data_IF_770769679780
#
_entry.id   IF_770769679780
#
_cell.length_a   1.000
_cell.length_b   1.000
_cell.length_c   1.000
_cell.angle_alpha   90.00
_cell.angle_beta   90.00
_cell.angle_gamma   90.00
#
_symmetry.space_group_name_H-M   'P 1'
#
loop_
_entity.id
_entity.type
_entity.pdbx_description
1 polymer ?
#
# COMPACT_ATOMS: atom_id res chain seq x y z
N UNK A 1 -15.66 -20.65 3.34
CA UNK A 1 -14.88 -19.03 2.73
C UNK A 1 -13.56 -19.52 1.61
N UNK A 2 -13.75 -18.67 0.87
CA UNK A 2 -12.62 -19.03 -0.57
C UNK A 2 -11.24 -18.51 -0.27
N UNK A 3 -10.16 -19.38 -1.01
CA UNK A 3 -9.17 -18.91 -0.57
C UNK A 3 -8.37 -17.35 -0.34
N UNK A 4 -9.29 -16.45 -1.21
CA UNK A 4 -8.44 -15.26 -1.07
C UNK A 4 -9.42 -14.51 0.23
N UNK A 5 -10.65 -15.15 0.93
CA UNK A 5 -10.60 -14.82 1.69
C UNK A 5 -9.83 -15.19 2.77
N UNK A 6 -9.32 -16.37 3.06
CA UNK A 6 -8.74 -17.06 4.01
C UNK A 6 -7.21 -16.10 4.50
N UNK A 7 -6.89 -15.64 3.00
CA UNK A 7 -5.71 -14.72 2.68
C UNK A 7 -5.68 -13.28 3.29
N UNK A 8 -6.70 -12.68 3.38
CA UNK A 8 -7.48 -11.53 3.60
C UNK A 8 -7.28 -11.43 5.08
N UNK A 9 -7.83 -13.10 5.72
CA UNK A 9 -7.96 -13.00 7.52
C UNK A 9 -6.24 -13.57 8.15
N UNK A 10 -5.62 -14.52 7.38
CA UNK A 10 -4.29 -14.10 7.84
C UNK A 10 -3.68 -13.12 7.95
N UNK A 11 -3.90 -12.06 6.57
CA UNK A 11 -3.20 -10.92 6.40
C UNK A 11 -3.35 -10.33 7.45
N UNK A 12 -4.77 -10.20 8.08
CA UNK A 12 -5.56 -9.32 9.16
C UNK A 12 -5.14 -9.68 10.78
N UNK A 13 -4.99 -10.65 11.16
CA UNK A 13 -4.55 -11.49 11.82
C UNK A 13 -2.72 -11.30 12.35
N UNK A 14 -2.10 -11.21 11.04
CA UNK A 14 -0.81 -10.62 11.48
C UNK A 14 -0.72 -9.13 11.75
N UNK A 15 -1.66 -8.22 11.83
CA UNK A 15 -1.50 -7.03 11.95
C UNK A 15 -1.64 -7.23 13.81
N UNK A 16 -2.04 -7.75 14.49
CA UNK A 16 -1.77 -7.94 15.77
C UNK A 16 -0.61 -7.96 16.39
N UNK A 17 -0.58 -6.01 16.68
CA UNK A 17 0.59 -5.70 17.20
C UNK A 17 1.20 -6.55 19.00
N UNK A 18 0.25 -6.77 19.53
CA UNK A 18 0.56 -7.96 20.93
C UNK A 18 1.74 -9.37 20.39
N UNK A 19 1.35 -9.65 18.91
CA UNK A 19 2.00 -10.81 18.77
C UNK A 19 2.92 -10.73 17.38
N UNK A 20 2.64 -9.23 17.07
CA UNK A 20 3.55 -9.21 15.54
C UNK A 20 5.54 -9.49 16.20
N UNK A 21 5.85 -10.17 15.30
CA UNK A 21 7.30 -10.20 15.00
C UNK A 21 7.75 -9.11 14.21
N UNK A 22 9.32 -8.07 14.73
CA UNK A 22 9.15 -7.02 14.30
C UNK A 22 10.56 -7.05 13.10
N UNK A 23 11.12 -8.83 12.81
CA UNK A 23 11.79 -9.22 11.98
C UNK A 23 10.45 -9.79 10.52
N UNK A 24 9.13 -9.68 10.36
CA UNK A 24 8.77 -10.19 9.26
C UNK A 24 7.94 -8.56 8.81
N UNK A 25 8.26 -8.91 7.19
CA UNK A 25 7.76 -8.10 6.16
C UNK A 25 6.67 -8.86 5.26
N UNK A 26 5.85 -8.27 5.32
CA UNK A 26 4.47 -8.99 4.28
C UNK A 26 3.95 -7.67 3.38
N UNK A 27 4.18 -7.93 1.83
CA UNK A 27 2.90 -7.46 0.63
C UNK A 27 1.91 -8.56 0.28
N UNK A 28 0.70 -8.04 0.61
CA UNK A 28 -0.78 -9.20 -0.51
C UNK A 28 -0.68 -8.37 -1.02
N UNK A 29 -0.89 -9.18 -2.30
CA UNK A 29 -1.20 -8.40 -3.63
C UNK A 29 -2.49 -9.07 -4.16
N UNK A 30 -3.18 -8.18 -5.05
CA UNK A 30 -3.91 -8.54 -5.90
C UNK A 30 -3.72 -7.71 -6.97
N UNK A 31 -3.20 -9.07 -8.51
CA UNK A 31 -2.97 -8.08 -9.75
C UNK A 31 -4.45 -8.65 -10.63
N UNK A 32 -5.06 -7.83 -11.24
CA UNK A 32 -5.65 -7.63 -12.85
C UNK A 32 -4.82 -7.39 -13.81
N UNK A 33 -4.76 -8.00 -14.93
CA UNK A 33 -4.78 -7.79 -16.29
C UNK A 33 -5.81 -7.71 -17.29
N UNK A 34 -6.30 -6.17 -18.20
CA UNK A 34 -6.93 -6.60 -18.83
C UNK A 34 -6.84 -7.58 -20.06
N UNK A 35 -5.55 -7.84 -20.48
CA UNK A 35 -5.65 -8.89 -21.53
C UNK A 35 -5.83 -9.76 -21.28
N UNK A 36 -5.86 -10.55 -19.95
CA UNK A 36 -6.30 -11.89 -19.77
C UNK A 36 -6.83 -11.88 -19.17
N UNK A 37 -7.88 -11.01 -18.74
CA UNK A 37 -9.34 -10.89 -17.86
C UNK A 37 -9.14 -11.28 -16.75
N UNK A 38 -7.83 -11.63 -15.59
CA UNK A 38 -7.70 -12.39 -14.92
C UNK A 38 -7.19 -12.34 -13.85
N UNK A 39 -7.65 -12.34 -12.38
CA UNK A 39 -6.69 -11.85 -11.52
C UNK A 39 -5.88 -12.84 -11.05
N UNK A 40 -4.58 -12.37 -10.16
CA UNK A 40 -3.99 -12.98 -10.00
C UNK A 40 -3.76 -12.67 -8.01
N UNK A 41 -3.73 -13.58 -7.12
CA UNK A 41 -3.43 -12.96 -5.64
C UNK A 41 -1.80 -13.44 -5.23
N UNK A 42 -1.42 -12.82 -4.52
CA UNK A 42 0.01 -12.75 -4.19
C UNK A 42 0.26 -12.70 -2.53
N UNK A 43 1.12 -13.32 -1.82
CA UNK A 43 2.06 -13.00 -0.87
C UNK A 43 3.33 -12.93 -0.77
N UNK A 44 4.21 -11.73 -0.75
CA UNK A 44 5.49 -11.63 -0.35
C UNK A 44 5.62 -11.13 0.92
N UNK A 45 6.09 -12.61 1.71
CA UNK A 45 6.54 -12.88 3.07
C UNK A 45 8.20 -12.47 2.83
N UNK A 46 8.74 -12.04 3.71
CA UNK A 46 10.06 -11.58 3.87
C UNK A 46 10.33 -11.83 5.36
N UNK A 47 11.82 -12.78 6.13
CA UNK A 47 12.01 -12.54 7.48
C UNK A 47 13.10 -12.77 8.07
N UNK A 48 13.47 -11.33 8.63
CA UNK A 48 15.15 -10.96 8.74
C UNK A 48 16.25 -11.86 9.24
N UNK A 49 15.50 -12.94 9.40
CA UNK A 49 16.23 -13.74 10.10
C UNK A 49 16.42 -15.82 9.49
N UNK A 50 17.31 -16.46 9.25
CA UNK A 50 17.64 -17.51 8.39
C UNK A 50 16.41 -18.55 9.44
N UNK A 51 15.20 -18.59 9.09
CA UNK A 51 14.17 -19.35 9.81
C UNK A 51 13.38 -19.51 8.61
N UNK A 52 13.29 -21.21 8.16
CA UNK A 52 12.75 -21.79 6.72
C UNK A 52 11.41 -21.63 6.84
N UNK A 53 10.58 -21.37 7.89
CA UNK A 53 9.15 -21.40 8.28
C UNK A 53 8.68 -20.62 9.16
N UNK A 54 8.78 -19.16 9.46
CA UNK A 54 8.67 -18.56 10.47
C UNK A 54 7.13 -18.61 11.07
N UNK A 55 6.66 -18.74 12.18
CA UNK A 55 5.28 -19.35 12.58
C UNK A 55 4.47 -18.17 12.64
N UNK A 56 4.77 -16.50 12.33
CA UNK A 56 4.14 -15.38 12.01
C UNK A 56 3.60 -15.99 10.61
N UNK A 57 3.99 -16.89 9.60
CA UNK A 57 3.17 -16.75 8.21
C UNK A 57 2.25 -17.49 7.92
N UNK A 58 1.97 -19.42 9.61
CA UNK A 58 1.73 -20.04 9.15
C UNK A 58 -0.15 -20.32 8.27
N UNK A 59 -0.54 -18.78 8.95
CA UNK A 59 -2.02 -18.79 8.07
C UNK A 59 -1.98 -18.21 7.28
N UNK A 60 -1.25 -17.88 6.63
CA UNK A 60 -0.60 -17.65 4.48
C UNK A 60 -0.19 -19.28 4.71
N UNK A 61 0.60 -19.94 4.92
CA UNK A 61 1.66 -21.01 4.20
C UNK A 61 -0.09 -22.27 4.15
N UNK A 62 -1.10 -22.16 4.94
CA UNK A 62 -2.24 -22.93 5.22
C UNK A 62 -2.85 -22.88 4.00
N UNK A 63 -2.47 -21.54 3.56
CA UNK A 63 -4.10 -21.82 2.33
C UNK A 63 -3.61 -22.45 1.03
N UNK A 64 -4.15 -23.06 0.60
CA UNK A 64 -3.76 -24.00 -0.67
C UNK A 64 -3.58 -22.39 -1.49
N UNK A 65 -2.31 -23.45 -2.26
CA UNK A 65 -1.59 -22.11 -3.53
C UNK A 65 -1.00 -22.89 -4.40
N UNK A 66 -1.09 -22.28 -5.78
CA UNK A 66 -1.00 -22.49 -7.06
C UNK A 66 0.78 -22.58 -7.47
N UNK A 67 1.42 -22.03 -6.16
CA UNK A 67 3.08 -21.81 -6.20
C UNK A 67 3.76 -21.61 -5.01
N UNK A 68 4.28 -21.60 -4.67
CA UNK A 68 5.18 -21.58 -3.62
C UNK A 68 6.91 -21.55 -3.65
N UNK A 69 7.20 -20.27 -3.05
CA UNK A 69 8.67 -20.32 -3.27
C UNK A 69 9.28 -19.48 -2.32
N UNK A 70 10.29 -20.65 -1.29
CA UNK A 70 10.68 -20.40 0.25
C UNK A 70 11.88 -20.58 -0.12
N UNK A 71 12.75 -19.82 -0.15
CA UNK A 71 14.04 -19.91 -0.15
C UNK A 71 14.49 -18.66 0.80
N UNK A 72 15.85 -19.52 2.02
CA UNK A 72 17.10 -18.39 2.49
C UNK A 72 18.22 -17.57 1.18
N UNK A 73 17.70 -16.36 1.09
CA UNK A 73 18.62 -15.57 0.16
C UNK A 73 19.18 -14.32 0.79
N UNK A 74 20.22 -13.41 0.61
CA UNK A 74 20.31 -12.32 1.15
C UNK A 74 19.44 -11.13 0.48
N UNK A 75 19.21 -10.39 1.32
CA UNK A 75 18.81 -8.95 0.95
C UNK A 75 18.91 -8.56 -0.85
N UNK A 76 20.39 -8.70 -0.80
CA UNK A 76 21.20 -7.90 -1.85
C UNK A 76 20.79 -8.76 -3.48
N UNK A 77 20.49 -10.25 -3.18
CA UNK A 77 19.98 -10.98 -4.12
C UNK A 77 18.08 -10.78 -4.35
N UNK A 78 17.34 -11.05 -3.04
CA UNK A 78 16.46 -10.46 -2.86
C UNK A 78 15.85 -9.38 -4.10
N UNK A 79 16.28 -8.26 -3.62
CA UNK A 79 16.23 -6.50 -3.71
C UNK A 79 16.75 -6.16 -5.51
N UNK A 80 17.07 -7.34 -6.12
CA UNK A 80 18.25 -7.48 -7.21
C UNK A 80 16.99 -7.87 -8.44
N UNK A 81 16.06 -6.88 -8.28
CA UNK A 81 14.70 -7.04 -9.19
C UNK A 81 15.15 -6.58 -10.94
N UNK A 82 14.35 -7.14 -11.97
CA UNK A 82 14.15 -6.47 -12.93
C UNK A 82 13.81 -5.32 -13.43
N UNK A 83 14.28 -4.13 -14.13
CA UNK A 83 14.12 -2.87 -14.56
C UNK A 83 12.75 -3.34 -15.11
N UNK A 84 11.79 -2.27 -14.71
CA UNK A 84 10.69 -2.21 -15.21
C UNK A 84 10.38 -1.15 -16.33
N UNK A 85 9.67 -2.13 -17.43
CA UNK A 85 9.33 -1.56 -18.68
C UNK A 85 9.28 0.35 -18.55
N UNK A 86 9.41 0.63 -19.72
CA UNK A 86 8.74 2.57 -19.77
C UNK A 86 7.38 2.30 -19.70
N UNK A 87 6.64 2.38 -18.71
CA UNK A 87 5.32 2.45 -19.07
C UNK A 87 4.78 3.81 -18.17
N UNK A 88 3.58 3.86 -17.87
CA UNK A 88 3.30 4.85 -17.45
C UNK A 88 2.73 4.19 -16.15
N UNK A 89 2.55 5.11 -14.86
CA UNK A 89 2.48 4.39 -13.76
C UNK A 89 1.52 5.28 -12.99
N UNK A 90 0.48 4.74 -12.07
CA UNK A 90 -0.40 5.68 -11.20
C UNK A 90 -0.05 5.29 -10.22
N UNK A 91 -0.09 5.67 -8.83
CA UNK A 91 -0.41 5.88 -7.12
C UNK A 91 -1.09 6.25 -6.97
N UNK A 92 -2.14 5.34 -5.89
CA UNK A 92 -2.64 5.96 -4.97
C UNK A 92 -2.95 5.41 -3.71
N UNK A 93 -3.46 6.13 -2.48
CA UNK A 93 -3.09 5.09 -0.93
C UNK A 93 -4.41 5.83 -0.26
N UNK A 94 -4.23 4.57 0.61
CA UNK A 94 -5.68 4.47 2.26
C UNK A 94 -4.67 4.04 3.44
N UNK A 95 -4.93 4.55 4.40
CA UNK A 95 -4.54 3.76 5.51
C UNK A 95 -5.53 3.52 6.07
N UNK A 96 -5.96 2.10 6.89
CA UNK A 96 -6.54 1.60 7.34
C UNK A 96 -6.76 0.62 8.28
N UNK A 97 -7.39 0.22 9.66
CA UNK A 97 -7.71 -0.69 10.28
C UNK A 97 -7.75 -2.09 9.94
N UNK A 98 -7.49 -2.89 10.88
CA UNK A 98 -7.28 -4.26 9.97
C UNK A 98 -9.37 -4.46 10.17
N UNK A 99 -9.55 -5.25 8.68
CA UNK A 99 -10.35 -5.81 8.52
C UNK A 99 -10.27 -6.93 7.46
N UNK A 100 -10.66 -7.94 7.70
CA UNK A 100 -10.92 -8.95 6.06
C UNK A 100 -11.80 -8.57 5.32
N UNK A 101 -13.09 -8.76 6.01
CA UNK A 101 -14.29 -7.55 5.83
C UNK A 101 -13.96 -6.62 4.73
N UNK A 102 -13.48 -5.70 4.96
CA UNK A 102 -13.43 -4.24 4.37
C UNK A 102 -12.35 -4.69 2.65
N UNK A 103 -11.37 -5.83 3.39
CA UNK A 103 -10.27 -5.73 2.34
C UNK A 103 -11.30 -6.80 0.75
N UNK A 104 -11.84 -7.61 1.49
CA UNK A 104 -13.14 -8.38 0.65
C UNK A 104 -13.98 -7.43 -0.33
N UNK A 105 -14.65 -6.02 0.34
CA UNK A 105 -15.66 -5.10 -0.36
C UNK A 105 -14.32 -4.14 -0.68
N UNK A 106 -13.32 -4.30 -0.43
CA UNK A 106 -12.57 -3.64 -1.35
C UNK A 106 -12.13 -4.04 -2.81
N UNK A 107 -11.76 -4.94 -3.15
CA UNK A 107 -11.85 -5.59 -4.44
C UNK A 107 -12.87 -6.18 -5.13
N UNK A 108 -14.24 -6.43 -4.59
CA UNK A 108 -15.59 -6.53 -5.39
C UNK A 108 -15.77 -5.37 -5.65
N UNK A 109 -15.39 -3.92 -5.03
CA UNK A 109 -15.79 -2.64 -5.57
C UNK A 109 -14.74 -2.49 -6.68
N UNK A 110 -13.59 -3.15 -6.43
CA UNK A 110 -12.51 -2.58 -7.57
C UNK A 110 -12.92 -3.61 -8.78
N UNK A 111 -13.12 -4.94 -8.45
CA UNK A 111 -12.94 -5.75 -9.59
C UNK A 111 -14.51 -4.80 -10.77
N UNK A 112 -15.74 -4.72 -9.86
CA UNK A 112 -16.70 -4.34 -10.43
C UNK A 112 -16.67 -2.92 -11.24
N UNK A 113 -15.48 -1.65 -11.05
CA UNK A 113 -14.79 -0.90 -11.46
C UNK A 113 -14.69 -1.27 -12.90
N UNK A 114 -13.46 -1.82 -12.59
CA UNK A 114 -12.31 -2.08 -13.62
C UNK A 114 -12.71 -2.95 -14.59
N UNK A 115 -13.48 -4.39 -14.41
CA UNK A 115 -13.13 -5.17 -14.63
C UNK A 115 -13.84 -5.21 -16.63
N UNK A 116 -14.79 -4.51 -17.03
CA UNK A 116 -14.93 -3.93 -18.09
C UNK A 116 -14.62 -2.66 -18.65
N UNK A 117 -13.27 -1.85 -18.00
CA UNK A 117 -12.65 -1.14 -18.42
C UNK A 117 -11.32 -1.98 -18.89
N UNK A 118 -10.94 -1.75 -20.50
CA UNK A 118 -10.19 -2.45 -21.22
C UNK A 118 -9.69 -0.67 -22.27
N UNK A 119 -8.94 -0.48 -21.42
CA UNK A 119 -8.46 0.61 -22.48
C UNK A 119 -7.33 0.67 -23.88
N UNK A 120 -6.99 1.16 -24.65
CA UNK A 120 -6.37 0.99 -25.71
C UNK A 120 -4.82 -0.14 -25.47
N UNK A 121 -4.39 -0.69 -25.56
CA UNK A 121 -3.33 -1.51 -25.50
C UNK A 121 -3.18 -2.11 -24.32
N UNK A 122 -4.55 -1.99 -23.08
CA UNK A 122 -4.67 -2.54 -21.55
C UNK A 122 -3.90 -1.98 -20.98
N UNK A 123 -4.28 -2.78 -19.46
CA UNK A 123 -3.88 -2.14 -18.59
C UNK A 123 -3.56 -3.04 -17.55
N UNK A 124 -2.57 -3.30 -16.65
CA UNK A 124 -2.40 -4.04 -15.46
C UNK A 124 -2.77 -2.96 -14.11
N UNK A 125 -3.44 -3.64 -13.26
CA UNK A 125 -3.85 -2.96 -11.93
C UNK A 125 -3.47 -4.15 -11.03
N UNK A 126 -3.21 -3.08 -9.66
CA UNK A 126 -2.85 -4.16 -8.62
C UNK A 126 -3.20 -3.47 -7.45
N UNK A 127 -3.96 -4.04 -6.59
CA UNK A 127 -3.98 -3.68 -5.05
C UNK A 127 -2.71 -4.51 -4.05
N UNK A 128 -2.02 -3.71 -3.34
CA UNK A 128 -1.01 -4.30 -2.51
C UNK A 128 -1.56 -4.17 -1.03
N UNK A 129 -1.44 -4.68 -0.09
CA UNK A 129 -1.79 -4.15 1.28
C UNK A 129 -0.39 -4.50 2.08
N UNK A 130 -0.19 -3.42 2.87
CA UNK A 130 1.25 -4.04 3.81
C UNK A 130 1.03 -3.52 5.22
N UNK A 131 1.07 -4.35 6.09
CA UNK A 131 1.03 -3.59 7.46
C UNK A 131 1.76 -2.97 7.84
N UNK A 132 1.11 -1.89 8.88
CA UNK A 132 1.33 -0.79 9.31
C UNK A 132 1.16 -0.98 11.10
N UNK A 133 2.14 -1.89 11.38
CA UNK A 133 1.54 -2.64 13.05
C UNK A 133 2.41 -1.51 14.04
N UNK A 134 1.23 -1.21 15.26
CA UNK A 134 2.46 0.03 16.05
C UNK A 134 2.99 -0.43 16.99
N UNK A 135 3.67 -2.44 16.82
CA UNK A 135 5.03 -2.88 17.09
C UNK A 135 5.95 -2.33 16.16
N UNK A 136 6.16 -1.95 14.68
CA UNK A 136 7.02 -1.60 14.23
C UNK A 136 7.25 -0.07 14.33
N UNK A 137 6.54 0.87 15.13
CA UNK A 137 6.93 2.11 15.48
C UNK A 137 7.35 2.41 16.78
N UNK A 138 7.33 1.32 17.15
CA UNK A 138 8.01 1.32 19.02
C UNK A 138 9.20 1.88 18.98
N UNK A 139 9.55 3.09 19.63
CA UNK A 139 10.78 4.17 19.59
C UNK A 139 11.00 5.07 18.67
N UNK A 140 10.02 5.45 17.56
CA UNK A 140 10.09 6.50 16.81
C UNK A 140 9.14 7.94 17.13
N UNK A 141 8.61 7.80 18.73
CA UNK A 141 8.66 9.11 19.03
C UNK A 141 8.71 10.30 19.09
N UNK A 142 10.36 10.33 19.04
CA UNK A 142 11.25 10.95 19.04
C UNK A 142 12.41 10.94 17.37
N UNK A 143 11.66 9.94 16.36
CA UNK A 143 13.42 10.30 15.29
C UNK A 143 12.15 10.72 14.27
N UNK A 144 11.30 10.87 13.80
CA UNK A 144 10.61 11.09 12.59
C UNK A 144 9.20 11.94 12.82
N UNK A 145 8.74 12.32 11.44
CA UNK A 145 7.64 13.17 11.51
C UNK A 145 6.44 12.95 10.76
N UNK A 146 6.02 11.77 11.08
CA UNK A 146 5.15 11.02 10.37
C UNK A 146 4.20 11.49 11.34
N UNK A 147 3.98 11.17 12.66
CA UNK A 147 3.20 11.58 13.27
C UNK A 147 2.48 10.26 13.87
N UNK A 148 2.85 9.02 13.23
CA UNK A 148 2.51 7.57 13.89
C UNK A 148 2.58 7.44 14.97
N UNK A 149 3.32 7.83 16.07
CA UNK A 149 2.97 7.32 17.65
C UNK A 149 1.87 6.80 18.21
N UNK A 150 0.74 7.39 17.63
CA UNK A 150 -0.59 7.49 17.71
C UNK A 150 -1.15 6.41 17.22
N UNK A 151 -0.68 5.87 16.35
CA UNK A 151 -1.70 5.23 15.06
C UNK A 151 -1.80 4.17 15.41
N UNK A 152 -3.01 3.48 15.18
CA UNK A 152 -3.82 2.14 15.65
C UNK A 152 -2.98 1.06 14.77
N UNK A 153 -2.38 -0.28 14.92
CA UNK A 153 -2.51 -1.04 14.23
C UNK A 153 -3.61 -1.38 12.80
N UNK A 154 -2.85 -1.29 11.82
CA UNK A 154 -3.18 -1.12 10.68
C UNK A 154 -2.63 -1.57 9.38
N UNK A 155 -2.74 -1.34 8.15
CA UNK A 155 -2.15 -1.47 6.89
C UNK A 155 -2.46 -0.13 5.92
N UNK A 156 -1.35 -0.12 5.04
CA UNK A 156 -1.61 1.09 4.44
C UNK A 156 -1.69 -0.28 2.83
N UNK A 157 -2.79 0.79 2.03
CA UNK A 157 -3.16 0.35 0.73
C UNK A 157 -2.60 1.11 -0.20
N UNK A 158 -1.88 0.35 -1.13
CA UNK A 158 -1.21 1.08 -2.42
C UNK A 158 -2.61 0.55 -3.73
N UNK A 159 -2.86 1.36 -4.41
CA UNK A 159 -3.51 1.19 -5.11
C UNK A 159 -2.42 1.46 -6.73
N UNK A 160 -2.33 0.54 -7.86
CA UNK A 160 -1.19 0.80 -8.87
C UNK A 160 -1.85 0.39 -10.14
N UNK A 161 -1.65 1.45 -11.08
CA UNK A 161 -1.75 1.14 -12.65
C UNK A 161 -0.99 1.49 -13.33
N UNK A 162 -0.26 0.07 -14.59
CA UNK A 162 1.21 0.34 -15.06
C UNK A 162 0.26 -0.30 -16.95
N UNK A 163 0.48 1.07 -17.73
CA UNK A 163 -0.09 0.91 -19.03
C UNK A 163 0.37 1.47 -19.72
N UNK A 164 0.98 1.52 -21.68
CA UNK A 164 2.11 1.31 -22.01
C UNK A 164 1.40 2.89 -23.03
N UNK A 165 -0.19 2.80 -23.23
CA UNK A 165 -0.18 4.21 -24.04
C UNK A 165 -0.69 4.91 -23.10
N UNK A 166 -0.08 6.48 -23.40
CA UNK A 166 -0.05 7.66 -22.96
C UNK A 166 -1.44 8.34 -22.83
N UNK A 167 -2.29 7.70 -24.23
CA UNK A 167 -3.78 8.40 -24.69
C UNK A 167 -5.10 8.27 -23.96
N UNK A 168 -4.55 7.21 -23.17
CA UNK A 168 -5.95 6.82 -21.96
C UNK A 168 -5.27 7.10 -20.83
N UNK A 169 -4.37 8.12 -20.59
CA UNK A 169 -4.07 8.54 -18.82
C UNK A 169 -4.77 8.88 -18.09
N UNK A 170 -5.73 10.24 -18.62
CA UNK A 170 -7.00 10.88 -18.40
C UNK A 170 -8.11 9.46 -17.47
N UNK A 171 -8.19 8.79 -18.38
CA UNK A 171 -9.57 7.74 -18.24
C UNK A 171 -8.93 6.85 -17.04
N UNK A 172 -7.57 6.40 -17.16
CA UNK A 172 -7.06 5.22 -15.71
C UNK A 172 -7.20 6.31 -15.01
N UNK A 173 -6.29 7.38 -14.57
CA UNK A 173 -6.77 8.41 -13.30
C UNK A 173 -7.62 8.60 -13.03
N UNK A 174 -9.10 8.81 -13.65
CA UNK A 174 -10.26 9.17 -13.78
C UNK A 174 -10.82 7.55 -12.88
N UNK A 175 -10.58 6.74 -13.37
CA UNK A 175 -10.67 5.03 -13.08
C UNK A 175 -10.04 4.79 -11.56
N UNK A 176 -8.97 5.02 -11.42
CA UNK A 176 -8.44 4.95 -9.86
C UNK A 176 -9.11 6.02 -9.18
N UNK A 177 -9.39 6.78 -9.09
CA UNK A 177 -9.64 7.89 -8.60
C UNK A 177 -11.39 7.53 -7.76
N UNK A 178 -11.86 7.30 -9.00
CA UNK A 178 -13.47 6.62 -8.87
C UNK A 178 -13.23 5.86 -7.89
N UNK A 179 -11.99 4.24 -7.78
CA UNK A 179 -12.28 3.69 -6.89
C UNK A 179 -11.74 4.26 -5.37
N UNK A 180 -10.91 5.02 -5.11
CA UNK A 180 -10.25 5.45 -4.36
C UNK A 180 -11.31 6.06 -3.30
N UNK A 181 -12.14 6.96 -3.86
CA UNK A 181 -13.15 7.71 -3.38
C UNK A 181 -14.22 6.60 -3.14
N UNK A 182 -14.42 5.77 -3.57
CA UNK A 182 -15.19 4.80 -3.22
C UNK A 182 -14.90 3.73 -1.97
N UNK A 183 -13.98 3.58 -1.67
CA UNK A 183 -12.93 3.12 -0.67
C UNK A 183 -13.03 3.85 0.69
N UNK A 184 -12.48 5.33 -0.01
CA UNK A 184 -12.76 5.98 1.33
C UNK A 184 -13.78 6.51 2.12
N UNK A 185 -14.68 6.28 1.23
CA UNK A 185 -16.35 6.73 1.59
C UNK A 185 -16.55 4.86 2.65
N UNK A 186 -16.39 4.14 2.03
CA UNK A 186 -16.82 3.25 3.07
C UNK A 186 -16.03 3.06 3.89
N UNK A 187 -14.64 3.13 4.13
CA UNK A 187 -13.99 2.93 5.02
C UNK A 187 -14.24 3.79 6.35
N UNK A 188 -14.20 5.25 5.74
CA UNK A 188 -14.84 6.20 6.64
C UNK A 188 -15.98 6.14 7.37
N UNK A 189 -17.24 5.56 6.80
CA UNK A 189 -18.62 5.58 7.40
C UNK A 189 -18.32 4.21 8.12
N UNK A 190 -17.54 3.67 8.41
CA UNK A 190 -17.50 1.85 9.52
C UNK A 190 -16.25 2.55 10.28
N UNK A 191 -15.75 3.81 10.20
CA UNK A 191 -14.30 3.86 11.29
C UNK A 191 -13.16 3.26 10.97
N UNK A 192 -12.74 2.80 9.84
CA UNK A 192 -11.96 2.12 9.59
C UNK A 192 -10.98 3.01 8.49
N UNK A 193 -11.37 3.90 8.08
CA UNK A 193 -10.03 4.83 7.84
C UNK A 193 -9.09 5.47 8.54
N UNK A 194 -7.61 5.25 8.88
CA UNK A 194 -7.09 5.77 9.85
C UNK A 194 -6.55 7.20 8.46
N UNK A 195 -6.40 8.35 9.24
CA UNK A 195 -5.59 9.71 8.51
C UNK A 195 -4.45 9.88 7.77
N UNK A 196 -3.97 8.69 7.82
CA UNK A 196 -2.14 8.91 7.58
C UNK A 196 -2.41 8.54 6.13
N UNK A 197 -1.67 9.11 5.45
CA UNK A 197 -1.44 8.63 3.89
C UNK A 197 0.20 8.54 3.50
N UNK A 198 0.59 7.31 2.99
CA UNK A 198 1.77 7.60 2.85
C UNK A 198 2.35 8.23 1.49
N UNK A 199 3.43 8.64 1.91
CA UNK A 199 3.69 10.05 1.03
C UNK A 199 4.09 9.75 -0.64
N UNK A 200 4.84 8.12 -0.29
CA UNK A 200 5.47 7.47 -1.23
C UNK A 200 4.40 6.85 -2.30
N UNK A 201 3.33 7.02 -1.82
CA UNK A 201 2.35 6.29 -2.96
C UNK A 201 0.81 7.42 -2.99
N UNK A 202 1.16 8.30 -2.64
CA UNK A 202 -0.09 9.45 -2.68
C UNK A 202 0.15 9.62 -3.76
N UNK A 203 -1.02 9.44 -4.25
CA UNK A 203 -1.84 10.49 -5.57
C UNK A 203 -1.03 12.17 -5.91
N UNK A 204 -1.50 12.27 -6.60
CA UNK A 204 -0.89 14.21 -7.01
C UNK A 204 -2.11 15.01 -6.29
N UNK A 205 -3.36 14.24 -6.20
CA UNK A 205 -4.62 14.76 -5.63
C UNK A 205 -4.80 14.78 -4.30
N UNK A 206 -3.83 14.01 -3.68
CA UNK A 206 -3.46 14.03 -2.25
C UNK A 206 -2.63 14.55 -1.47
N UNK A 207 -3.04 14.55 -0.26
CA UNK A 207 -2.48 15.63 0.84
C UNK A 207 -1.47 15.20 2.02
N UNK A 208 -0.50 14.21 1.43
CA UNK A 208 0.11 13.39 2.93
C UNK A 208 0.61 14.22 3.73
N UNK A 209 1.36 15.85 3.84
CA UNK A 209 1.45 16.20 4.76
C UNK A 209 0.67 16.95 6.01
N UNK A 210 -0.95 16.95 5.30
CA UNK A 210 -1.64 17.16 6.23
C UNK A 210 -2.24 16.28 6.86
N UNK A 211 -1.94 14.78 6.31
CA UNK A 211 -2.11 13.30 7.44
C UNK A 211 -0.83 13.44 8.62
N UNK A 212 -0.21 14.59 8.56
CA UNK A 212 0.57 14.37 9.58
C UNK A 212 -0.18 14.42 10.86
N UNK A 213 -0.14 14.17 12.01
CA UNK A 213 -0.67 14.64 13.44
C UNK A 213 0.59 15.58 13.70
N UNK A 214 -0.39 16.58 15.27
CA UNK A 214 0.66 17.17 16.45
C UNK A 214 1.12 18.28 15.21
N UNK A 215 2.57 18.72 15.86
CA UNK A 215 2.59 19.90 15.11
C UNK A 215 3.85 19.93 14.32
N UNK A 216 3.83 17.97 13.87
CA UNK A 216 4.91 17.85 12.86
C UNK A 216 4.86 18.61 11.54
N UNK A 217 3.46 19.15 10.82
CA UNK A 217 4.11 19.71 9.47
C UNK A 217 4.16 21.64 9.64
N UNK A 218 3.09 21.82 10.97
CA UNK A 218 4.28 23.11 11.28
C UNK A 218 5.67 23.55 11.87
N UNK A 219 5.65 21.84 12.38
CA UNK A 219 7.71 21.90 12.70
C UNK A 219 8.11 22.33 11.04
N UNK A 220 7.63 21.07 10.00
CA UNK A 220 8.33 21.04 8.49
C UNK A 220 8.64 21.89 8.29
N UNK A 221 7.25 22.88 8.36
CA UNK A 221 7.53 24.74 7.88
C UNK A 221 8.02 25.47 8.30
N UNK A 222 8.68 25.29 9.42
CA UNK A 222 9.41 26.22 10.03
C UNK A 222 10.75 25.39 9.81
N UNK A 223 11.06 24.59 9.49
CA UNK A 223 12.11 24.15 9.08
C UNK A 223 12.58 25.00 7.06
N UNK A 224 11.75 24.86 6.53
CA UNK A 224 11.86 24.60 5.55
C UNK A 224 12.04 26.61 5.26
N UNK A 225 11.53 27.35 6.37
CA UNK A 225 11.62 28.64 6.53
C UNK A 225 13.30 29.05 6.73
N UNK A 226 13.81 28.36 7.34
CA UNK A 226 14.88 28.41 8.25
C UNK A 226 15.66 28.26 7.13
N UNK A 227 15.80 27.26 6.56
CA UNK A 227 17.23 26.01 5.58
C UNK A 227 16.98 26.48 4.07
N UNK A 228 15.65 26.68 3.72
CA UNK A 228 15.10 27.22 2.07
C UNK A 228 14.28 27.94 2.33
N UNK A 229 14.48 29.40 2.77
CA UNK A 229 13.85 30.44 2.88
C UNK A 229 13.78 31.46 1.14
N UNK A 230 14.51 30.96 0.25
CA UNK A 230 14.19 31.19 -0.87
C UNK A 230 12.85 30.28 -1.29
N UNK A 231 12.76 29.20 -0.79
CA UNK A 231 11.91 28.21 -1.36
C UNK A 231 12.12 27.65 -2.52
N UNK A 232 12.93 27.15 -3.15
CA UNK A 232 13.30 26.38 -4.03
C UNK A 232 13.25 25.10 -4.02
N UNK A 233 13.25 24.25 -3.20
CA UNK A 233 12.58 23.09 -2.77
C UNK A 233 10.82 22.98 -3.00
N UNK A 234 10.66 24.14 -2.36
CA UNK A 234 9.04 24.39 -2.43
C UNK A 234 8.58 24.70 -4.30
N UNK A 235 9.15 25.35 -5.23
CA UNK A 235 9.15 26.33 -6.29
C UNK A 235 10.09 25.33 -7.47
N UNK A 236 10.65 24.86 -7.27
CA UNK A 236 11.42 24.13 -8.72
C UNK A 236 11.81 22.90 -8.73
N UNK A 237 11.44 21.87 -7.78
CA UNK A 237 11.67 20.28 -7.63
C UNK A 237 9.60 19.84 -7.94
N UNK A 238 10.24 18.74 -8.10
CA UNK A 238 8.76 17.66 -8.72
C UNK A 238 8.27 17.45 -6.76
N UNK A 239 7.23 16.75 -6.59
CA UNK A 239 6.61 15.75 -5.73
C UNK A 239 5.75 17.11 -4.57
N UNK A 240 5.35 16.34 -3.51
CA UNK A 240 4.62 17.22 -2.88
C UNK A 240 5.16 18.48 -2.07
N UNK A 241 4.34 19.71 -1.90
CA UNK A 241 4.82 20.26 -1.06
C UNK A 241 4.22 20.66 0.28
N UNK A 242 5.33 21.79 0.79
CA UNK A 242 4.12 22.05 2.68
C UNK A 242 3.72 23.66 2.51
#
# INVERSE_FOLDING_TARGET
MNERDKVFQAFTDLLDSSTYDPAASLVTSLLYSSASKAWSLSASAVYTKPVPQPKIFNGLSDVPHTKHVNNITTLAEFANEKDTPPLNWLFATLTLKPSAQNMQRMFETFNKTIFSFNPQDGVTWSIAFEPLVAAMLKGSKHTNVLGLQSAHDGYIVLISALWPNSAVNSDIEAKAKEVLSKWEEDALAKGLLQKFQYLNYAAPYQWPFESYVGDELEFLKSVSKKYDPAQILQKRVGGFKL
#
